data_IF_522957732458
#
_entry.id   IF_522957732458
#
_cell.length_a   1.000
_cell.length_b   1.000
_cell.length_c   1.000
_cell.angle_alpha   90.00
_cell.angle_beta   90.00
_cell.angle_gamma   90.00
#
_symmetry.space_group_name_H-M   'P 1'
#
loop_
_entity.id
_entity.type
_entity.pdbx_description
1 polymer ?
#
# COMPACT_ATOMS: atom_id res chain seq x y z
N UNK A 1 -17.58 60.80 -25.57
CA UNK A 1 -16.70 59.58 -26.25
C UNK A 1 -15.32 60.69 -25.50
N UNK A 2 -14.83 59.91 -24.73
CA UNK A 2 -13.45 60.14 -23.91
C UNK A 2 -12.64 59.78 -25.22
N UNK A 3 -11.87 61.17 -25.21
CA UNK A 3 -10.67 61.39 -26.12
C UNK A 3 -9.83 60.45 -26.09
N UNK A 4 -9.52 59.87 -25.11
CA UNK A 4 -8.35 58.53 -24.94
C UNK A 4 -8.74 56.87 -25.14
N UNK A 5 -10.62 56.78 -25.88
CA UNK A 5 -10.05 55.48 -26.35
C UNK A 5 -9.69 55.09 -27.64
N UNK A 6 -8.92 53.96 -27.30
CA UNK A 6 -8.23 53.45 -28.71
C UNK A 6 -8.84 51.96 -28.87
N UNK A 7 -9.91 51.72 -29.28
CA UNK A 7 -10.68 50.46 -29.75
C UNK A 7 -9.74 49.48 -30.00
N UNK A 8 -9.26 50.08 -31.12
CA UNK A 8 -8.29 48.73 -32.34
C UNK A 8 -7.33 48.05 -31.49
N UNK A 9 -6.50 49.21 -30.65
CA UNK A 9 -5.31 48.67 -30.19
C UNK A 9 -5.44 48.11 -28.99
N UNK A 10 -6.84 48.11 -28.48
CA UNK A 10 -7.52 47.40 -27.07
C UNK A 10 -7.79 46.17 -27.69
N UNK A 11 -8.22 45.75 -28.94
CA UNK A 11 -8.81 44.97 -29.21
C UNK A 11 -7.45 43.86 -30.03
N UNK A 12 -6.86 44.25 -30.62
CA UNK A 12 -5.17 43.68 -30.71
C UNK A 12 -4.57 43.39 -29.81
N UNK A 13 -4.07 43.94 -28.95
CA UNK A 13 -3.78 43.71 -27.31
C UNK A 13 -4.13 42.57 -26.76
N UNK A 14 -5.62 42.65 -26.58
CA UNK A 14 -6.46 41.72 -26.06
C UNK A 14 -6.52 40.48 -27.08
N UNK A 15 -6.28 40.04 -28.44
CA UNK A 15 -6.41 39.12 -28.65
C UNK A 15 -5.19 38.33 -28.95
N UNK A 16 -4.41 39.21 -28.71
CA UNK A 16 -2.87 38.89 -28.30
C UNK A 16 -2.86 37.70 -26.71
N UNK A 17 -3.36 39.14 -26.10
CA UNK A 17 -3.35 38.59 -24.50
C UNK A 17 -3.90 37.07 -23.77
N UNK A 18 -5.17 36.90 -24.90
CA UNK A 18 -5.93 35.94 -23.83
C UNK A 18 -5.57 34.72 -24.23
N UNK A 19 -5.39 34.43 -25.68
CA UNK A 19 -4.51 33.47 -25.46
C UNK A 19 -3.10 32.75 -25.09
N UNK A 20 -2.37 34.01 -24.96
CA UNK A 20 -0.88 33.50 -23.71
C UNK A 20 -1.68 33.64 -22.45
N UNK A 21 -2.76 34.23 -22.25
CA UNK A 21 -2.84 33.90 -20.62
C UNK A 21 -3.54 32.54 -20.54
N UNK A 22 -4.40 32.01 -21.64
CA UNK A 22 -4.90 30.25 -21.62
C UNK A 22 -3.38 29.57 -21.23
N UNK A 23 -2.90 29.19 -22.77
CA UNK A 23 -1.18 28.91 -22.34
C UNK A 23 -0.61 28.77 -21.08
N UNK A 24 -0.65 29.95 -20.45
CA UNK A 24 -0.12 30.27 -19.14
C UNK A 24 -0.85 29.04 -18.11
N UNK A 25 -2.26 29.39 -18.07
CA UNK A 25 -2.92 29.06 -17.03
C UNK A 25 -3.06 27.13 -16.99
N UNK A 26 -3.00 26.79 -18.97
CA UNK A 26 -2.60 25.31 -18.75
C UNK A 26 -1.15 24.98 -18.49
N UNK A 27 0.01 25.88 -18.95
CA UNK A 27 1.32 25.47 -18.25
C UNK A 27 1.41 25.29 -16.50
N UNK A 28 0.46 26.04 -15.78
CA UNK A 28 0.22 26.18 -14.64
C UNK A 28 -0.43 24.83 -13.89
N UNK A 29 -1.36 24.49 -14.82
CA UNK A 29 -2.24 23.43 -14.51
C UNK A 29 -1.37 22.21 -14.71
N UNK A 30 -1.01 21.89 -15.49
CA UNK A 30 -0.37 20.62 -15.84
C UNK A 30 1.23 20.63 -14.92
N UNK A 31 1.73 21.62 -14.53
CA UNK A 31 2.88 21.54 -13.16
C UNK A 31 2.43 21.19 -12.34
N UNK A 32 1.26 21.49 -11.63
CA UNK A 32 0.45 21.04 -10.52
C UNK A 32 0.27 19.82 -10.23
N UNK A 33 -0.32 19.01 -11.85
CA UNK A 33 -0.13 17.56 -11.84
C UNK A 33 0.82 16.72 -11.77
N UNK A 34 2.09 17.43 -11.91
CA UNK A 34 3.36 16.75 -11.88
C UNK A 34 3.99 16.17 -10.18
N UNK A 35 3.53 16.62 -9.55
CA UNK A 35 3.50 16.52 -7.84
C UNK A 35 2.28 15.43 -7.37
N UNK A 36 2.38 14.43 -6.96
CA UNK A 36 0.95 13.85 -5.95
C UNK A 36 0.35 15.06 -5.24
N UNK A 37 0.79 15.83 -4.28
CA UNK A 37 0.51 16.33 -3.44
C UNK A 37 0.00 17.45 -3.98
N UNK A 38 -0.37 17.54 -5.16
CA UNK A 38 -0.38 19.20 -5.66
C UNK A 38 -1.64 18.53 -7.31
N UNK A 39 -1.25 17.20 -7.12
CA UNK A 39 -2.64 16.59 -8.12
C UNK A 39 -3.95 16.83 -7.92
N UNK A 40 -4.86 16.42 -9.15
CA UNK A 40 -6.27 16.87 -8.85
C UNK A 40 -7.03 15.63 -9.77
N UNK A 41 -7.81 15.35 -9.33
CA UNK A 41 -8.63 14.28 -10.00
C UNK A 41 -8.13 12.97 -10.90
N UNK A 42 -8.04 12.66 -11.91
CA UNK A 42 -7.17 11.44 -12.72
C UNK A 42 -5.83 11.63 -12.80
N UNK A 43 -5.75 12.43 -12.59
CA UNK A 43 -4.21 12.79 -12.71
C UNK A 43 -3.69 11.49 -11.24
N UNK A 44 -4.31 11.65 -10.15
CA UNK A 44 -3.69 11.15 -8.69
C UNK A 44 -4.24 9.59 -9.05
N UNK A 45 -5.06 8.99 -9.99
CA UNK A 45 -5.57 7.90 -10.07
C UNK A 45 -4.47 7.04 -11.16
N UNK A 46 -4.19 7.85 -11.71
CA UNK A 46 -2.96 7.87 -12.93
C UNK A 46 -1.72 7.34 -12.52
N UNK A 47 -1.24 8.63 -11.53
CA UNK A 47 -0.35 8.15 -10.68
C UNK A 47 -0.12 6.65 -9.45
N UNK A 48 -1.34 6.51 -9.24
CA UNK A 48 -1.60 5.78 -7.97
C UNK A 48 -1.06 4.27 -9.25
N UNK A 49 -1.68 4.28 -10.32
CA UNK A 49 -1.94 3.28 -11.49
C UNK A 49 -0.30 2.81 -11.70
N UNK A 50 0.53 4.02 -11.96
CA UNK A 50 1.94 3.52 -12.02
C UNK A 50 2.17 3.22 -11.32
N UNK A 51 2.49 2.92 -10.19
CA UNK A 51 3.45 2.71 -8.92
C UNK A 51 2.67 1.25 -8.46
N UNK A 52 1.28 0.70 -8.36
CA UNK A 52 0.50 -0.31 -7.67
C UNK A 52 -0.39 -1.13 -8.42
N UNK A 53 -0.31 -0.51 -9.99
CA UNK A 53 -1.62 -1.14 -10.50
C UNK A 53 -2.76 -1.12 -10.63
N UNK A 54 -3.49 -2.16 -10.71
CA UNK A 54 -4.38 -1.90 -10.12
C UNK A 54 -5.02 -2.65 -8.41
N UNK A 55 -3.87 -2.37 -7.38
CA UNK A 55 -3.94 -2.95 -6.23
C UNK A 55 -4.56 -1.95 -5.28
N UNK A 56 -4.77 -0.07 -5.81
CA UNK A 56 -4.99 0.60 -4.68
C UNK A 56 -5.38 1.21 -5.66
N UNK A 57 -6.79 1.14 -6.25
CA UNK A 57 -8.35 1.61 -6.91
C UNK A 57 -8.70 2.59 -6.27
N UNK A 58 -9.20 3.75 -6.38
CA UNK A 58 -9.43 4.78 -6.05
C UNK A 58 -11.37 4.06 -5.44
N UNK A 59 -11.67 4.59 -4.14
CA UNK A 59 -12.76 4.03 -3.21
C UNK A 59 -13.90 5.34 -4.45
N UNK A 60 -15.20 4.38 -4.10
CA UNK A 60 -16.14 5.42 -4.55
C UNK A 60 -16.40 6.52 -3.34
N UNK A 61 -16.72 7.66 -4.24
CA UNK A 61 -16.61 8.60 -3.09
C UNK A 61 -15.62 9.52 -2.74
N UNK A 62 -14.21 8.47 -2.46
CA UNK A 62 -13.23 9.20 -2.08
C UNK A 62 -12.23 10.72 -2.65
N UNK A 63 -12.69 11.39 -1.74
CA UNK A 63 -12.01 12.87 -2.02
C UNK A 63 -10.57 12.42 -2.49
N UNK A 64 -9.83 13.77 -3.41
CA UNK A 64 -8.51 13.77 -3.10
C UNK A 64 -7.59 13.79 -2.79
N UNK A 65 -7.80 14.38 -1.55
CA UNK A 65 -6.87 14.64 -0.22
C UNK A 65 -6.97 12.97 0.29
N UNK A 66 -8.07 12.44 0.90
CA UNK A 66 -7.85 10.89 1.09
C UNK A 66 -7.00 9.72 0.22
N UNK A 67 -7.08 10.03 -0.80
CA UNK A 67 -6.86 9.14 -1.75
C UNK A 67 -4.80 9.43 -1.82
N UNK A 68 -4.72 10.15 -1.95
CA UNK A 68 -3.16 10.30 -1.67
C UNK A 68 -2.71 10.51 -0.52
N UNK A 69 -3.74 10.35 0.52
CA UNK A 69 -3.05 9.93 2.03
C UNK A 69 -2.89 8.54 1.84
N UNK A 70 -3.78 8.02 1.41
CA UNK A 70 -3.96 6.53 1.47
C UNK A 70 -2.79 6.05 0.76
N UNK A 71 -2.38 6.85 -0.66
CA UNK A 71 -1.22 6.31 -1.67
C UNK A 71 0.25 6.71 -0.76
N UNK A 72 0.24 7.49 -0.02
CA UNK A 72 1.38 7.67 1.06
C UNK A 72 1.83 6.55 2.04
N UNK A 73 0.60 6.43 2.35
CA UNK A 73 0.50 5.12 3.26
C UNK A 73 0.98 3.97 3.04
N UNK A 74 0.58 3.56 1.75
CA UNK A 74 0.74 2.49 0.81
C UNK A 74 2.01 2.92 0.23
N UNK A 75 3.06 3.50 0.09
CA UNK A 75 4.78 3.58 -0.25
C UNK A 75 5.13 3.37 1.18
N UNK A 76 4.76 3.73 2.59
CA UNK A 76 5.31 3.54 3.19
C UNK A 76 5.24 2.10 4.13
N UNK A 77 4.08 1.87 4.19
CA UNK A 77 3.58 0.45 4.68
C UNK A 77 5.19 -0.26 4.71
N UNK A 78 5.17 -0.65 5.60
CA UNK A 78 6.73 -2.29 5.69
C UNK A 78 5.84 -3.25 5.20
N UNK A 79 6.93 -3.83 4.51
CA UNK A 79 6.16 -5.22 3.92
C UNK A 79 7.54 -6.29 3.95
N UNK A 80 7.67 -7.31 3.91
CA UNK A 80 8.55 -8.43 3.72
C UNK A 80 9.59 -8.62 4.72
N UNK A 81 8.93 -8.37 6.16
CA UNK A 81 9.71 -8.01 6.80
C UNK A 81 8.71 -8.66 7.61
N UNK A 82 8.92 -10.05 8.98
CA UNK A 82 8.30 -10.57 10.05
C UNK A 82 7.28 -9.70 10.41
N UNK A 83 8.16 -8.06 11.24
CA UNK A 83 7.71 -7.50 12.08
C UNK A 83 6.18 -6.79 11.35
N UNK A 84 6.37 -6.47 10.00
CA UNK A 84 5.36 -6.30 9.26
C UNK A 84 4.33 -7.23 9.08
N UNK A 85 4.50 -8.40 8.79
CA UNK A 85 3.45 -9.97 8.99
C UNK A 85 3.12 -10.17 10.17
N UNK A 86 3.64 -10.00 11.54
CA UNK A 86 3.08 -9.95 12.56
C UNK A 86 1.91 -8.40 12.94
N UNK A 87 2.10 -7.36 12.45
CA UNK A 87 1.75 -6.18 12.75
C UNK A 87 0.25 -6.46 11.65
N UNK A 88 0.27 -6.84 10.34
CA UNK A 88 -0.59 -6.92 9.56
C UNK A 88 -1.56 -8.03 10.23
N UNK A 89 -1.69 -9.45 10.49
CA UNK A 89 -2.04 -10.31 10.88
C UNK A 89 -2.85 -10.02 12.16
N UNK A 90 -2.07 -9.22 13.14
CA UNK A 90 -2.49 -8.59 14.80
C UNK A 90 -3.72 -7.42 13.93
N UNK A 91 -3.76 -6.84 13.34
CA UNK A 91 -4.58 -6.16 13.14
C UNK A 91 -6.34 -6.47 12.77
N UNK A 92 -5.95 -7.87 11.95
CA UNK A 92 -7.32 -9.10 11.82
C UNK A 92 -7.78 -9.93 12.73
N UNK A 93 -6.84 -10.47 13.10
CA UNK A 93 -7.00 -11.68 14.57
C UNK A 93 -5.82 -11.19 15.78
N UNK A 94 -6.29 -11.13 17.12
CA UNK A 94 -5.49 -11.30 17.95
C UNK A 94 -5.47 -12.79 18.25
N UNK A 95 -4.01 -12.63 18.91
CA UNK A 95 -3.29 -14.42 19.19
C UNK A 95 -2.81 -14.77 18.28
N UNK A 96 -2.94 -14.60 17.16
CA UNK A 96 -1.88 -16.09 16.06
C UNK A 96 -0.12 -15.56 16.79
N UNK A 97 0.19 -16.80 16.07
CA UNK A 97 1.37 -17.14 16.02
C UNK A 97 2.06 -17.55 14.76
N UNK A 98 2.87 -16.95 14.61
CA UNK A 98 4.21 -16.87 13.77
C UNK A 98 5.44 -18.10 13.89
N UNK A 99 5.36 -18.76 13.05
CA UNK A 99 6.48 -19.98 13.36
C UNK A 99 7.34 -20.06 11.84
N UNK A 100 8.42 -19.85 12.40
CA UNK A 100 9.81 -19.66 11.17
C UNK A 100 11.15 -21.03 11.37
N UNK A 101 10.99 -22.30 10.98
CA UNK A 101 11.92 -22.93 10.73
C UNK A 101 13.42 -22.98 10.95
N UNK A 102 13.65 -21.82 9.84
CA UNK A 102 15.23 -21.49 9.85
C UNK A 102 15.82 -20.31 11.07
N UNK A 103 14.43 -20.03 11.73
CA UNK A 103 14.79 -19.31 12.69
C UNK A 103 14.75 -19.82 14.50
N UNK A 104 16.25 -19.65 14.98
CA UNK A 104 16.04 -20.51 16.03
C UNK A 104 15.72 -20.28 17.07
N UNK A 105 15.06 -19.35 17.26
CA UNK A 105 14.46 -18.18 18.64
C UNK A 105 12.71 -19.19 18.59
N UNK A 106 12.50 -19.28 17.46
CA UNK A 106 11.83 -19.88 17.57
C UNK A 106 11.24 -21.47 17.20
N UNK A 107 12.42 -22.01 17.29
CA UNK A 107 12.38 -23.62 17.10
C UNK A 107 12.79 -23.93 18.83
N UNK A 108 12.25 -24.99 19.04
CA UNK A 108 12.73 -25.97 20.15
C UNK A 108 14.15 -26.38 19.95
N UNK A 109 15.39 -27.12 21.17
CA UNK A 109 16.43 -27.97 21.44
C UNK A 109 16.06 -29.62 21.44
N UNK A 110 16.43 -30.22 21.08
CA UNK A 110 16.17 -31.74 21.14
C UNK A 110 17.44 -31.61 22.36
N UNK A 111 16.67 -32.68 23.87
CA UNK A 111 17.83 -32.79 24.85
C UNK A 111 17.67 -31.65 25.86
N UNK A 112 17.26 -30.60 25.25
CA UNK A 112 16.79 -29.34 26.83
C UNK A 112 15.39 -29.15 26.75
N UNK A 113 14.69 -29.53 25.50
CA UNK A 113 13.00 -29.18 25.54
C UNK A 113 12.12 -30.46 25.65
N UNK A 114 10.94 -30.98 26.18
CA UNK A 114 10.41 -32.22 25.90
C UNK A 114 10.04 -32.94 24.80
N UNK A 115 10.35 -33.51 24.32
CA UNK A 115 9.95 -34.12 22.84
C UNK A 115 8.36 -34.63 22.62
N UNK A 116 7.12 -33.92 21.66
CA UNK A 116 6.14 -34.06 21.62
C UNK A 116 5.53 -33.08 22.06
N UNK A 117 5.98 -32.29 23.44
CA UNK A 117 5.09 -31.41 23.43
C UNK A 117 4.41 -30.46 22.55
N UNK A 118 2.62 -30.40 22.58
CA UNK A 118 2.21 -29.09 21.81
C UNK A 118 3.16 -28.16 21.61
N UNK A 119 3.69 -27.66 22.51
CA UNK A 119 4.36 -26.51 22.30
C UNK A 119 5.75 -26.28 20.98
N UNK A 120 6.23 -27.75 21.24
CA UNK A 120 7.54 -27.99 20.21
C UNK A 120 7.43 -27.77 18.87
N UNK A 121 8.08 -26.82 18.06
CA UNK A 121 8.59 -26.58 16.52
C UNK A 121 10.28 -27.06 16.36
N UNK A 122 9.74 -28.09 15.46
CA UNK A 122 11.52 -28.23 15.19
C UNK A 122 12.10 -27.39 14.23
N UNK A 123 13.30 -27.05 13.77
CA UNK A 123 13.87 -26.17 12.57
C UNK A 123 14.08 -27.18 11.87
N UNK A 124 14.29 -26.49 10.74
CA UNK A 124 14.58 -26.34 9.31
C UNK A 124 15.66 -26.23 8.12
N UNK A 125 16.73 -25.89 8.05
CA UNK A 125 17.68 -25.75 7.30
C UNK A 125 16.96 -26.00 5.76
N UNK A 126 16.71 -27.00 5.50
CA UNK A 126 15.81 -27.35 3.88
C UNK A 126 14.71 -26.69 3.68
N UNK A 127 14.01 -26.37 4.11
CA UNK A 127 13.03 -25.20 3.88
C UNK A 127 13.31 -23.89 4.28
N UNK A 128 14.24 -23.27 3.53
CA UNK A 128 14.32 -21.69 3.61
C UNK A 128 12.84 -21.12 3.49
N UNK A 129 12.81 -19.72 3.80
CA UNK A 129 11.97 -19.04 3.42
C UNK A 129 10.45 -19.55 3.72
N UNK A 130 10.12 -20.75 4.28
CA UNK A 130 8.87 -20.72 4.64
C UNK A 130 8.23 -20.25 6.30
N UNK A 131 6.92 -20.11 6.33
CA UNK A 131 6.35 -19.27 7.67
C UNK A 131 5.40 -20.31 7.71
N UNK A 132 4.71 -20.42 9.14
CA UNK A 132 3.62 -20.91 9.64
C UNK A 132 2.78 -19.90 10.33
N UNK A 133 2.03 -20.14 10.11
CA UNK A 133 0.67 -18.98 10.90
C UNK A 133 -0.17 -19.65 11.06
N UNK A 134 -0.61 -19.32 12.53
CA UNK A 134 -1.44 -20.28 13.11
C UNK A 134 -2.18 -19.04 13.80
N UNK A 135 -3.67 -18.98 13.36
CA UNK A 135 -4.72 -18.32 13.98
C UNK A 135 -5.94 -19.28 14.71
N UNK A 136 -6.30 -18.58 16.27
CA UNK A 136 -7.58 -18.92 16.55
C UNK A 136 -8.38 -19.18 15.92
N UNK A 137 -9.08 -20.01 16.25
CA UNK A 137 -10.37 -20.24 16.03
C UNK A 137 -11.59 -18.57 15.58
N UNK A 138 -12.76 -19.19 14.80
CA UNK A 138 -13.13 -17.92 14.17
C UNK A 138 -12.55 -16.51 13.57
N UNK A 139 -11.29 -17.02 13.12
CA UNK A 139 -10.35 -16.19 11.71
C UNK A 139 -11.19 -16.57 10.81
N UNK A 140 -11.55 -15.57 10.36
CA UNK A 140 -11.42 -15.58 8.41
C UNK A 140 -10.57 -15.67 7.54
N UNK A 141 -10.45 -16.69 6.92
CA UNK A 141 -9.46 -17.60 6.65
C UNK A 141 -9.36 -16.55 5.25
N UNK A 142 -10.28 -16.36 4.37
CA UNK A 142 -9.97 -15.01 3.38
C UNK A 142 -9.10 -13.86 3.76
N UNK A 143 -9.59 -13.22 4.63
CA UNK A 143 -9.04 -11.60 5.53
C UNK A 143 -7.85 -12.21 6.05
N UNK A 144 -6.85 -13.25 6.36
CA UNK A 144 -5.94 -13.76 7.06
C UNK A 144 -5.10 -14.03 5.69
N UNK A 145 -5.52 -14.71 4.55
CA UNK A 145 -4.75 -14.89 3.64
C UNK A 145 -4.73 -13.32 2.55
N UNK A 146 -5.56 -12.54 2.60
CA UNK A 146 -5.09 -11.44 1.51
C UNK A 146 -4.24 -11.04 2.21
N UNK A 147 -3.84 -10.28 3.63
CA UNK A 147 -3.07 -9.61 4.40
C UNK A 147 -1.86 -10.23 4.18
N UNK A 148 -1.40 -11.88 4.62
CA UNK A 148 -0.62 -12.35 4.13
C UNK A 148 0.04 -12.04 2.64
N UNK A 149 -0.67 -12.56 1.68
CA UNK A 149 -0.54 -12.25 0.20
C UNK A 149 -0.01 -10.47 0.04
N UNK A 150 -0.53 -9.38 0.48
CA UNK A 150 -0.07 -8.14 0.49
C UNK A 150 1.19 -7.79 1.43
N UNK A 151 1.80 -8.68 2.06
CA UNK A 151 2.88 -8.09 3.09
C UNK A 151 3.82 -9.17 2.81
N UNK A 152 3.69 -10.72 2.81
CA UNK A 152 4.98 -11.63 1.84
C UNK A 152 6.03 -11.09 1.31
N UNK A 153 6.69 -11.83 1.02
CA UNK A 153 7.94 -11.23 0.05
C UNK A 153 7.45 -12.28 -0.92
N UNK A 154 7.28 -12.39 -2.13
CA UNK A 154 7.61 -13.18 -3.22
C UNK A 154 8.48 -14.24 -3.05
N UNK A 155 8.00 -15.15 -3.54
CA UNK A 155 8.27 -16.83 -3.37
C UNK A 155 8.87 -17.35 -2.07
N UNK A 156 8.35 -16.87 -1.10
CA UNK A 156 7.99 -17.24 0.38
C UNK A 156 7.02 -17.83 0.35
N UNK A 157 7.23 -19.13 0.79
CA UNK A 157 5.84 -19.98 1.16
C UNK A 157 5.20 -19.76 2.47
N UNK A 158 4.27 -19.27 2.58
CA UNK A 158 3.48 -19.25 3.34
C UNK A 158 2.06 -20.52 4.35
N UNK A 159 2.16 -21.21 5.52
CA UNK A 159 1.42 -22.24 5.48
C UNK A 159 0.16 -21.77 7.03
N UNK A 160 -1.05 -21.36 6.14
CA UNK A 160 -2.14 -20.87 7.36
C UNK A 160 -2.75 -22.09 7.92
N UNK A 161 -2.62 -22.05 9.62
CA UNK A 161 -3.67 -23.58 10.42
C UNK A 161 -4.52 -22.31 11.33
N UNK A 162 -5.90 -22.38 11.37
CA UNK A 162 -6.94 -21.95 11.54
C UNK A 162 -7.55 -23.13 12.51
N UNK A 163 -7.31 -22.80 14.11
CA UNK A 163 -7.94 -23.47 15.04
C UNK A 163 -9.30 -23.85 14.39
N UNK A 164 -9.55 -25.03 14.29
CA UNK A 164 -11.10 -25.65 14.61
C UNK A 164 -11.79 -25.22 15.91
N UNK A 165 -13.43 -25.02 16.30
CA UNK A 165 -13.53 -24.55 17.27
C UNK A 165 -14.00 -26.07 17.91
#
# INVERSE_FOLDING_TARGET
>A
MSENATPVLDGVLAGLAWPWAMFWQLLSYTSQQTRLQSSTGNFIDMAAADYFGDNLPRLSGETDSAYILRIQNEFLAQRNTRAALEYQISQIVSGALIFEPWRASDCVCEGRDTYGSASTRYGSRTSPGTVFVQCPAGADSEDVSAAIIKTKAEGIDVFIAIASD
#
